data_IF_258082733772
#
_entry.id   IF_258082733772
#
_cell.length_a   1.000
_cell.length_b   1.000
_cell.length_c   1.000
_cell.angle_alpha   90.00
_cell.angle_beta   90.00
_cell.angle_gamma   90.00
#
_symmetry.space_group_name_H-M   'P 1'
#
loop_
_entity.id
_entity.type
_entity.pdbx_description
1 polymer ?
#
# COMPACT_ATOMS: atom_id res chain seq x y z
N UNK A 1 4.64 -19.84 42.20
CA UNK A 1 5.18 -18.20 41.94
C UNK A 1 6.61 -17.83 41.18
N UNK A 2 6.92 -19.21 40.67
CA UNK A 2 8.24 -18.33 39.49
C UNK A 2 7.56 -18.28 37.88
N UNK A 3 6.60 -18.56 37.61
CA UNK A 3 6.53 -18.31 36.16
C UNK A 3 5.95 -17.34 35.44
N UNK A 4 5.45 -16.23 36.22
CA UNK A 4 4.94 -15.29 36.31
C UNK A 4 5.63 -13.92 35.61
N UNK A 5 6.63 -14.00 35.17
CA UNK A 5 8.00 -12.92 35.49
C UNK A 5 8.53 -12.98 33.41
N UNK A 6 7.92 -14.03 33.01
CA UNK A 6 8.44 -14.68 31.24
C UNK A 6 7.57 -13.63 30.61
N UNK A 7 5.99 -13.37 30.84
CA UNK A 7 4.97 -12.85 29.78
C UNK A 7 4.92 -11.71 29.76
N UNK A 8 6.16 -10.51 30.09
CA UNK A 8 6.45 -9.39 29.60
C UNK A 8 7.42 -8.67 28.64
N UNK A 9 7.53 -9.47 28.08
CA UNK A 9 9.11 -8.65 26.79
C UNK A 9 8.97 -8.99 25.72
N UNK A 10 7.75 -9.61 24.98
CA UNK A 10 7.03 -9.48 23.58
C UNK A 10 6.38 -8.56 23.23
N UNK A 11 6.00 -7.37 24.02
CA UNK A 11 5.25 -6.29 23.25
C UNK A 11 6.02 -4.97 22.68
N UNK A 12 7.54 -5.02 22.59
CA UNK A 12 8.15 -3.86 22.03
C UNK A 12 8.31 -3.72 21.03
N UNK A 13 8.22 -4.66 19.95
CA UNK A 13 8.39 -4.27 18.13
C UNK A 13 7.42 -4.26 17.54
N UNK A 14 6.56 -4.02 17.93
CA UNK A 14 5.26 -3.36 16.65
C UNK A 14 5.45 -1.38 16.47
N UNK A 15 6.28 -1.04 17.29
CA UNK A 15 5.75 0.26 17.09
C UNK A 15 6.57 1.16 15.80
N UNK A 16 7.21 0.35 15.03
CA UNK A 16 7.87 1.37 13.83
C UNK A 16 7.34 1.77 12.36
N UNK A 17 6.47 0.78 12.46
CA UNK A 17 5.57 1.11 11.00
C UNK A 17 4.12 0.93 11.16
N UNK A 18 3.14 1.52 10.74
CA UNK A 18 1.81 1.44 10.72
C UNK A 18 1.23 0.89 9.33
N UNK A 19 0.28 0.46 9.48
CA UNK A 19 -0.32 -0.02 8.39
C UNK A 19 -1.90 -0.65 8.41
N UNK A 20 -2.62 0.62 7.72
CA UNK A 20 -4.32 0.84 8.07
C UNK A 20 -4.69 0.42 6.59
N UNK A 21 -5.82 -0.76 6.51
CA UNK A 21 -5.95 -1.66 5.32
C UNK A 21 -7.65 -1.33 5.13
N UNK A 22 -8.44 -0.41 4.43
CA UNK A 22 -10.03 -1.06 4.05
C UNK A 22 -10.01 -1.91 3.13
N UNK A 23 -10.34 -3.45 2.95
CA UNK A 23 -9.90 -4.34 1.76
C UNK A 23 -10.85 -4.02 0.71
N UNK A 24 -11.09 -4.46 -0.43
CA UNK A 24 -12.28 -4.25 -1.60
C UNK A 24 -12.58 -5.64 -0.68
N UNK A 25 -14.15 -4.85 -0.82
CA UNK A 25 -15.28 -5.68 -0.86
C UNK A 25 -15.38 -6.94 -1.58
N UNK A 26 -15.12 -8.27 -0.78
CA UNK A 26 -15.61 -9.93 -2.27
C UNK A 26 -16.76 -9.52 -2.91
N UNK A 27 -17.75 -8.88 -2.60
CA UNK A 27 -18.71 -9.25 -3.67
C UNK A 27 -18.11 -7.91 -4.89
N UNK A 28 -17.34 -7.27 -5.00
CA UNK A 28 -16.83 -6.13 -6.07
C UNK A 28 -16.36 -6.97 -6.75
N UNK A 29 -16.58 -7.49 -8.31
CA UNK A 29 -16.09 -7.72 -9.14
C UNK A 29 -15.00 -7.14 -9.96
N UNK A 30 -13.95 -7.06 -9.72
CA UNK A 30 -13.42 -6.46 -10.24
C UNK A 30 -12.04 -7.05 -11.32
N UNK A 31 -11.79 -6.60 -12.28
CA UNK A 31 -11.46 -7.00 -13.19
C UNK A 31 -10.16 -6.68 -14.04
N UNK A 32 -10.63 -4.76 -13.35
CA UNK A 32 -9.78 -4.13 -13.96
C UNK A 32 -9.80 -2.70 -13.82
N UNK A 33 -8.47 -1.73 -13.37
CA UNK A 33 -8.80 -1.00 -12.55
C UNK A 33 -7.19 -0.04 -13.54
N UNK A 34 -7.84 1.38 -12.76
CA UNK A 34 -6.94 2.71 -13.98
C UNK A 34 -6.05 3.25 -12.98
N UNK A 35 -4.62 3.00 -12.90
CA UNK A 35 -3.95 3.79 -12.28
C UNK A 35 -3.77 5.46 -12.87
N UNK A 36 -4.23 6.48 -11.87
CA UNK A 36 -3.80 7.81 -11.97
C UNK A 36 -2.71 8.03 -11.75
N UNK A 37 -1.99 8.41 -12.75
CA UNK A 37 -0.73 8.97 -12.93
C UNK A 37 -0.43 10.50 -11.84
N UNK A 38 0.53 10.23 -10.96
CA UNK A 38 0.75 11.31 -9.73
C UNK A 38 2.31 12.00 -10.05
N UNK A 39 2.53 13.05 -10.64
CA UNK A 39 3.12 13.32 -11.12
C UNK A 39 4.31 13.97 -9.66
N UNK A 40 3.47 14.57 -8.83
CA UNK A 40 4.13 15.05 -7.13
C UNK A 40 4.96 13.45 -6.76
N UNK A 41 4.71 12.27 -6.67
CA UNK A 41 5.01 10.91 -6.19
C UNK A 41 6.61 10.69 -7.29
N UNK A 42 7.58 10.67 -5.90
CA UNK A 42 9.10 10.61 -6.68
C UNK A 42 9.64 9.15 -6.67
N UNK A 43 9.15 8.12 -5.94
CA UNK A 43 9.06 7.10 -5.82
C UNK A 43 8.68 6.28 -6.94
N UNK A 44 10.07 6.04 -7.60
CA UNK A 44 10.00 5.11 -9.47
C UNK A 44 9.62 3.75 -9.25
N UNK A 45 9.34 3.42 -9.00
CA UNK A 45 8.72 1.76 -8.78
C UNK A 45 7.56 1.98 -8.23
N UNK A 46 7.26 3.23 -7.30
CA UNK A 46 6.09 2.40 -6.68
C UNK A 46 4.44 2.23 -7.63
N UNK A 47 4.35 2.50 -8.68
CA UNK A 47 3.17 2.35 -9.59
C UNK A 47 3.53 1.16 -10.37
N UNK A 48 4.51 0.27 -10.32
CA UNK A 48 4.92 -0.85 -10.89
C UNK A 48 4.96 -1.80 -10.02
N UNK A 49 5.07 -1.55 -8.49
CA UNK A 49 4.57 -2.52 -7.42
C UNK A 49 3.64 -2.57 -7.34
N UNK A 50 2.55 -1.16 -7.40
CA UNK A 50 1.11 -1.40 -7.53
C UNK A 50 0.30 -2.48 -9.02
N UNK A 51 0.95 -2.23 -10.33
CA UNK A 51 0.51 -3.17 -10.94
C UNK A 51 0.80 -4.50 -10.67
N UNK A 52 2.04 -4.90 -9.97
CA UNK A 52 2.50 -6.19 -9.49
C UNK A 52 1.58 -6.87 -8.92
N UNK A 53 1.03 -6.11 -7.90
CA UNK A 53 0.09 -6.41 -6.52
C UNK A 53 -1.42 -6.83 -7.14
N UNK A 54 -1.85 -5.71 -7.96
CA UNK A 54 -3.45 -6.21 -8.60
C UNK A 54 -3.39 -7.38 -9.95
N UNK A 55 -2.25 -7.29 -10.36
CA UNK A 55 -1.87 -8.83 -11.33
C UNK A 55 -1.67 -10.07 -10.43
N UNK A 56 -0.88 -10.21 -9.36
CA UNK A 56 -1.12 -11.53 -8.43
C UNK A 56 -2.59 -11.49 -8.26
N UNK A 57 -2.99 -10.88 -7.93
CA UNK A 57 -4.92 -11.02 -7.50
C UNK A 57 -5.70 -11.42 -8.75
N UNK A 58 -5.31 -11.26 -9.85
CA UNK A 58 -5.97 -11.50 -11.18
C UNK A 58 -6.36 -10.32 -12.17
N UNK A 59 -6.09 -8.78 -11.35
CA UNK A 59 -7.10 -7.93 -11.68
C UNK A 59 -5.65 -6.88 -12.84
N UNK A 60 -6.36 -6.65 -14.29
CA UNK A 60 -5.40 -6.30 -14.78
C UNK A 60 -5.66 -4.56 -14.42
N UNK A 61 -4.36 -3.77 -14.28
CA UNK A 61 -3.92 -2.75 -13.77
C UNK A 61 -3.47 -1.81 -15.27
N UNK A 62 -4.00 -0.72 -15.54
CA UNK A 62 -3.55 0.08 -16.35
C UNK A 62 -3.19 1.68 -16.49
N UNK A 63 -1.84 2.18 -16.38
CA UNK A 63 -1.69 3.62 -16.22
C UNK A 63 -1.60 4.36 -17.08
N UNK A 64 -2.66 6.02 -16.80
CA UNK A 64 -3.17 6.60 -17.63
C UNK A 64 -2.96 8.03 -17.08
N UNK A 65 -2.92 9.04 -17.79
CA UNK A 65 -2.67 10.63 -17.46
C UNK A 65 -3.64 11.52 -17.63
N UNK A 66 -3.92 12.65 -16.68
CA UNK A 66 -5.27 13.22 -16.97
C UNK A 66 -6.26 12.85 -16.53
N UNK A 67 -7.25 13.01 -17.75
CA UNK A 67 -8.75 12.02 -17.74
C UNK A 67 -8.71 10.87 -17.73
N UNK A 68 -9.63 10.27 -16.92
CA UNK A 68 -9.93 8.76 -16.89
C UNK A 68 -10.40 8.25 -18.27
N UNK A 69 -10.09 7.19 -18.98
CA UNK A 69 -10.18 6.53 -20.01
C UNK A 69 -11.92 6.10 -19.79
N UNK A 70 -12.71 6.71 -20.46
CA UNK A 70 -14.53 6.19 -20.45
C UNK A 70 -14.71 4.71 -19.88
N UNK A 71 -13.72 3.69 -20.32
CA UNK A 71 -13.90 2.59 -19.64
C UNK A 71 -13.26 2.11 -18.35
N UNK A 72 -12.62 3.14 -17.36
CA UNK A 72 -12.35 3.26 -16.28
C UNK A 72 -13.54 3.20 -15.33
N UNK A 73 -14.11 1.74 -14.53
CA UNK A 73 -14.89 1.68 -14.01
C UNK A 73 -13.69 2.35 -12.22
N UNK A 74 -13.27 1.50 -12.27
CA UNK A 74 -12.14 1.65 -10.93
C UNK A 74 -11.00 2.49 -11.08
N UNK A 75 -10.94 3.56 -10.34
CA UNK A 75 -9.53 4.48 -10.53
C UNK A 75 -8.97 4.16 -9.58
N UNK A 76 -7.54 4.47 -9.35
CA UNK A 76 -6.35 4.20 -8.31
C UNK A 76 -5.93 5.27 -8.42
N UNK A 77 -6.14 6.62 -7.09
CA UNK A 77 -5.29 7.56 -6.84
C UNK A 77 -3.89 6.71 -5.83
N UNK A 78 -3.26 7.43 -6.08
CA UNK A 78 -2.06 7.39 -4.60
C UNK A 78 -0.78 8.29 -4.32
N UNK A 79 -0.27 8.19 -3.40
CA UNK A 79 0.65 9.04 -2.84
C UNK A 79 1.94 8.14 -2.23
N UNK A 80 2.91 8.86 -2.40
CA UNK A 80 3.66 7.92 -1.99
C UNK A 80 5.42 9.14 -1.64
N UNK A 81 5.52 8.99 -0.28
CA UNK A 81 6.45 10.29 0.19
C UNK A 81 8.13 9.42 0.32
N UNK A 82 8.69 9.60 0.40
CA UNK A 82 10.41 9.55 0.81
C UNK A 82 10.95 10.53 1.95
N UNK A 83 11.53 9.87 3.02
CA UNK A 83 12.43 10.28 3.71
C UNK A 83 14.15 9.85 3.27
N UNK A 84 14.73 10.73 4.40
CA UNK A 84 16.18 10.56 3.72
C UNK A 84 17.02 10.42 5.15
N UNK A 85 17.74 9.25 5.20
CA UNK A 85 18.65 9.18 6.15
C UNK A 85 19.74 7.77 5.80
N UNK A 86 20.79 8.42 5.75
CA UNK A 86 21.94 7.69 4.28
C UNK A 86 21.30 7.86 3.33
N UNK A 87 20.40 6.99 2.64
CA UNK A 87 19.62 6.64 1.61
C UNK A 87 18.14 7.22 1.69
N UNK A 88 17.77 7.49 0.49
CA UNK A 88 16.20 7.54 0.45
C UNK A 88 15.53 6.30 0.53
N UNK A 89 13.75 6.12 1.43
CA UNK A 89 13.56 5.44 1.59
C UNK A 89 11.98 6.02 1.65
N UNK A 90 11.35 4.74 1.25
CA UNK A 90 9.71 5.20 1.55
C UNK A 90 9.28 4.69 2.64
N UNK A 91 8.68 6.27 3.58
CA UNK A 91 8.57 6.98 4.71
C UNK A 91 6.63 6.96 4.93
N UNK A 92 6.18 6.84 3.68
CA UNK A 92 4.61 7.10 3.97
C UNK A 92 4.34 6.39 2.33
N UNK A 93 2.80 5.93 2.25
CA UNK A 93 2.46 5.73 0.95
C UNK A 93 0.40 5.87 1.53
N UNK A 94 -0.15 6.27 0.47
CA UNK A 94 -1.43 5.36 0.67
C UNK A 94 -1.86 5.28 -0.95
N UNK A 95 -3.02 4.40 -1.21
CA UNK A 95 -3.44 4.12 -2.20
C UNK A 95 -5.37 3.99 -1.67
N UNK A 96 -5.50 4.39 -2.67
CA UNK A 96 -7.32 4.22 -2.92
C UNK A 96 -7.79 4.12 -4.08
N UNK A 97 -8.84 3.63 -3.85
CA UNK A 97 -9.56 2.72 -5.27
C UNK A 97 -11.04 3.40 -4.85
N UNK A 98 -11.36 3.63 -5.87
CA UNK A 98 -12.72 4.62 -6.10
C UNK A 98 -13.28 4.21 -7.20
N UNK A 99 -14.77 4.46 -7.42
CA UNK A 99 -15.88 4.01 -8.32
C UNK A 99 -16.89 5.08 -8.75
N UNK A 100 -16.77 5.73 -9.60
CA UNK A 100 -17.56 6.71 -9.44
C UNK A 100 -17.19 8.24 -8.84
N UNK A 101 -15.49 8.43 -8.51
CA UNK A 101 -15.65 9.16 -7.18
C UNK A 101 -16.02 9.15 -5.79
N UNK A 102 -16.79 7.51 -5.83
CA UNK A 102 -16.71 6.41 -4.45
C UNK A 102 -15.79 5.98 -3.69
N UNK A 103 -15.36 5.72 -2.84
CA UNK A 103 -14.64 5.61 -2.30
C UNK A 103 -14.49 3.69 -1.41
N UNK A 104 -14.11 3.14 -2.37
CA UNK A 104 -14.39 1.50 -2.11
C UNK A 104 -13.49 0.80 -1.09
N UNK A 105 -12.13 0.92 -1.28
CA UNK A 105 -11.25 0.22 -0.35
C UNK A 105 -10.21 1.29 -0.39
N UNK A 106 -9.18 1.56 0.66
CA UNK A 106 -7.46 2.07 0.78
C UNK A 106 -6.96 1.49 1.69
N UNK A 107 -5.77 2.05 1.21
CA UNK A 107 -4.27 1.68 2.44
C UNK A 107 -3.66 2.50 2.58
N UNK A 108 -3.32 2.33 4.12
CA UNK A 108 -1.93 3.49 4.46
C UNK A 108 -1.09 2.56 4.93
N UNK A 109 0.43 2.82 4.19
CA UNK A 109 1.47 2.85 5.17
C UNK A 109 2.07 4.13 5.50
N UNK A 110 2.77 3.95 7.20
CA UNK A 110 3.17 5.09 7.49
C UNK A 110 4.47 4.38 8.38
N UNK A 111 6.06 5.25 8.72
CA UNK A 111 7.11 5.07 9.38
C UNK A 111 6.77 5.99 10.01
N UNK A 112 6.54 5.45 11.55
CA UNK A 112 6.34 6.48 12.93
C UNK A 112 7.83 6.99 13.03
N UNK A 113 7.97 8.03 13.53
CA UNK A 113 9.10 8.51 13.53
C UNK A 113 10.29 8.58 12.56
N UNK A 114 9.82 8.68 11.35
CA UNK A 114 10.89 8.08 10.19
C UNK A 114 11.38 6.18 10.26
N UNK A 115 10.77 5.71 10.83
CA UNK A 115 11.31 4.81 11.35
C UNK A 115 12.99 4.37 12.37
N UNK A 116 12.78 5.38 12.83
CA UNK A 116 13.80 5.35 13.69
C UNK A 116 15.13 4.72 13.88
N UNK A 117 15.47 4.10 14.71
CA UNK A 117 16.82 3.36 14.57
C UNK A 117 16.20 1.56 13.78
N UNK A 118 15.18 1.16 13.26
CA UNK A 118 14.71 0.08 12.34
C UNK A 118 15.38 0.36 11.20
N UNK A 119 16.20 -0.96 10.97
CA UNK A 119 17.25 -1.21 9.86
C UNK A 119 16.00 -2.03 8.95
N UNK A 120 14.91 -1.93 8.76
CA UNK A 120 14.20 -2.31 7.68
C UNK A 120 13.56 -0.83 7.33
N UNK A 121 13.55 -0.03 7.54
CA UNK A 121 13.25 1.30 7.00
C UNK A 121 13.76 1.69 5.60
N UNK A 122 15.06 0.58 5.23
CA UNK A 122 15.88 0.82 4.20
C UNK A 122 15.27 -0.08 3.17
N UNK A 123 14.09 -1.20 3.48
CA UNK A 123 13.77 -1.85 2.47
C UNK A 123 13.36 -1.21 1.32
N UNK A 124 13.47 -2.19 0.36
CA UNK A 124 12.63 -1.58 -0.81
C UNK A 124 11.39 -1.56 -0.79
N UNK A 125 10.29 -0.46 -1.88
CA UNK A 125 9.16 -0.54 -2.41
C UNK A 125 8.54 -1.55 -2.42
N UNK A 126 8.85 -2.41 -2.93
CA UNK A 126 8.21 -3.77 -2.73
C UNK A 126 8.10 -4.93 -1.74
N UNK A 127 9.13 -4.90 -0.78
CA UNK A 127 9.03 -5.03 0.08
C UNK A 127 8.36 -4.91 0.99
N UNK A 128 8.20 -3.69 1.44
CA UNK A 128 7.09 -2.95 2.11
C UNK A 128 5.39 -2.45 1.53
N UNK A 129 5.27 -2.73 0.41
CA UNK A 129 4.02 -2.47 -0.23
C UNK A 129 3.67 -4.18 -0.63
N UNK A 130 4.22 -4.40 -1.34
CA UNK A 130 3.57 -5.60 -1.64
C UNK A 130 2.60 -6.45 -0.34
N UNK A 131 2.92 -6.64 0.61
CA UNK A 131 2.04 -7.33 2.00
C UNK A 131 0.70 -6.22 2.16
N UNK A 132 0.67 -4.78 2.08
CA UNK A 132 -0.13 -3.83 2.02
C UNK A 132 -1.12 -4.55 0.90
N UNK A 133 -0.53 -4.30 -0.45
CA UNK A 133 -1.43 -4.97 -1.78
C UNK A 133 -2.43 -6.00 -1.34
N UNK A 134 -1.37 -7.20 -0.83
CA UNK A 134 -2.06 -8.55 -0.79
C UNK A 134 -3.07 -8.43 0.38
N UNK A 135 -2.84 -7.41 1.17
CA UNK A 135 -4.40 -7.09 2.49
C UNK A 135 -5.20 -6.32 2.12
N UNK A 136 -4.92 -5.59 1.51
CA UNK A 136 -6.02 -4.68 0.33
C UNK A 136 -6.82 -4.95 -0.58
N UNK A 137 -6.61 -6.44 -1.34
CA UNK A 137 -6.94 -7.19 -2.03
C UNK A 137 -7.21 -9.04 -1.84
N UNK A 138 -7.39 -8.87 -0.39
CA UNK A 138 -7.64 -9.84 0.12
C UNK A 138 -9.11 -10.42 0.12
N UNK A 139 -10.12 -9.54 -0.13
CA UNK A 139 -11.54 -10.19 -0.35
C UNK A 139 -11.82 -10.56 -1.57
N UNK A 140 -10.84 -10.21 -2.28
CA UNK A 140 -11.03 -10.33 -4.30
C UNK A 140 -10.42 -11.83 -4.41
N UNK A 141 -11.48 -12.56 -4.86
CA UNK A 141 -11.26 -13.82 -5.23
C UNK A 141 -11.36 -14.12 -6.80
N UNK A 142 -10.43 -14.13 -7.76
CA UNK A 142 -10.75 -14.31 -9.11
C UNK A 142 -11.46 -15.18 -9.78
#
# INVERSE_FOLDING_TARGET
MKYLLAASLMLGLAACTSVNVKPVDANIAMKRVCIHTNPAVSVDDFVMVMQDGFQRHGIAAEVYDGNPPASCKYVVDYTALRSWDFKPYLSHAEIRITEHGRLLASATYHLNGKGGFDMGKWRGTKAKIAPVMDELLAGFHP
#
